data_IF_494853370899
#
_entry.id   IF_494853370899
#
_cell.length_a   1.000
_cell.length_b   1.000
_cell.length_c   1.000
_cell.angle_alpha   90.00
_cell.angle_beta   90.00
_cell.angle_gamma   90.00
#
_symmetry.space_group_name_H-M   'P 1'
#
loop_
_entity.id
_entity.type
_entity.pdbx_description
1 polymer ?
#
# COMPACT_ATOMS: atom_id res chain seq x y z
N UNK A 1 11.24 2.23 20.45
CA UNK A 1 11.56 1.23 19.77
C UNK A 1 11.74 1.01 18.09
N UNK A 2 13.05 1.32 17.39
CA UNK A 2 12.88 1.44 16.21
C UNK A 2 11.87 0.08 15.33
N UNK A 3 11.01 0.27 14.49
CA UNK A 3 10.03 -0.52 13.92
C UNK A 3 10.99 -0.23 12.68
N UNK A 4 10.54 -1.80 12.09
CA UNK A 4 11.02 -1.94 10.59
C UNK A 4 10.01 -2.32 9.75
N UNK A 5 9.77 -1.28 8.73
CA UNK A 5 8.28 -1.21 7.70
C UNK A 5 8.76 -1.40 6.51
N UNK A 6 7.73 -2.62 6.16
CA UNK A 6 8.22 -2.66 4.33
C UNK A 6 6.48 -1.72 4.39
N UNK A 7 6.93 -0.80 2.70
CA UNK A 7 5.80 -0.49 2.20
C UNK A 7 5.28 -0.54 0.87
N UNK A 8 4.36 -1.09 0.95
CA UNK A 8 3.97 -1.82 -0.53
C UNK A 8 3.09 -1.05 -1.44
N UNK A 9 3.64 -0.64 -2.83
CA UNK A 9 3.13 -0.20 -3.76
C UNK A 9 2.06 -1.05 -4.49
N UNK A 10 0.85 -0.78 -5.59
CA UNK A 10 1.00 -1.70 -6.22
C UNK A 10 1.61 -1.59 -7.54
N UNK A 11 1.77 -2.80 -8.36
CA UNK A 11 2.80 -3.51 -9.00
C UNK A 11 2.80 -2.17 -10.74
N UNK A 12 1.33 -1.61 -10.58
CA UNK A 12 1.35 -0.36 -11.94
C UNK A 12 1.54 1.12 -11.53
N UNK A 13 2.08 1.30 -10.11
CA UNK A 13 2.31 2.34 -9.88
C UNK A 13 3.39 2.46 -9.46
N UNK A 14 4.52 3.28 -10.24
CA UNK A 14 5.93 3.62 -10.90
C UNK A 14 5.89 4.66 -9.54
N UNK A 15 7.26 4.24 -9.00
CA UNK A 15 7.93 5.55 -7.59
C UNK A 15 8.70 6.03 -8.46
N UNK A 16 9.12 6.24 -9.01
CA UNK A 16 10.10 7.39 -10.28
C UNK A 16 9.55 8.74 -10.55
N UNK A 17 10.79 9.59 -10.66
CA UNK A 17 10.73 11.41 -10.85
C UNK A 17 9.79 11.24 -11.81
N UNK A 18 9.73 10.59 -13.17
CA UNK A 18 9.73 10.98 -14.17
C UNK A 18 8.02 10.62 -14.81
N UNK A 19 7.49 9.24 -13.48
CA UNK A 19 6.51 9.21 -13.93
C UNK A 19 5.92 8.45 -13.17
N UNK A 20 5.88 9.23 -12.05
CA UNK A 20 5.47 9.14 -10.76
C UNK A 20 3.67 9.12 -10.76
N UNK A 21 3.15 8.02 -9.80
CA UNK A 21 1.52 8.25 -9.61
C UNK A 21 1.24 8.57 -8.49
N UNK A 22 -0.01 9.04 -8.02
CA UNK A 22 -0.28 9.57 -7.23
C UNK A 22 0.09 9.52 -5.69
N UNK A 23 -0.16 7.86 -5.77
CA UNK A 23 -0.22 6.90 -4.73
C UNK A 23 1.53 6.59 -4.16
N UNK A 24 2.22 6.82 -5.27
CA UNK A 24 3.97 6.85 -5.15
C UNK A 24 4.06 8.47 -4.78
N UNK A 25 3.47 9.44 -5.23
CA UNK A 25 3.55 11.13 -4.66
C UNK A 25 3.32 10.99 -3.37
N UNK A 26 2.57 10.27 -2.63
CA UNK A 26 2.09 10.66 -1.60
C UNK A 26 3.05 10.03 -0.76
N UNK A 27 3.53 8.39 -0.83
CA UNK A 27 4.36 7.79 -0.16
C UNK A 27 5.68 8.13 0.16
N UNK A 28 6.24 8.94 -1.08
CA UNK A 28 7.26 9.37 -1.30
C UNK A 28 7.45 10.53 -0.07
N UNK A 29 6.09 11.52 -0.16
CA UNK A 29 6.28 12.95 0.93
C UNK A 29 6.43 12.37 2.54
N UNK A 30 5.39 11.11 2.10
CA UNK A 30 5.44 10.33 4.36
C UNK A 30 6.30 10.28 4.28
N UNK A 31 7.13 9.05 3.21
CA UNK A 31 8.57 8.77 3.44
C UNK A 31 9.39 9.41 4.00
N UNK A 32 9.45 10.76 3.64
CA UNK A 32 10.45 12.06 3.52
C UNK A 32 10.66 12.42 4.81
N UNK A 33 9.31 12.41 5.34
CA UNK A 33 8.72 13.11 7.00
C UNK A 33 8.93 11.65 8.25
N UNK A 34 9.09 11.04 7.85
CA UNK A 34 9.01 9.85 8.34
C UNK A 34 10.09 9.71 9.34
N UNK A 35 10.04 9.69 11.00
CA UNK A 35 11.04 9.02 11.39
C UNK A 35 11.81 7.47 11.63
N UNK A 36 10.81 7.02 10.87
CA UNK A 36 11.11 5.63 10.57
C UNK A 36 11.70 5.64 9.45
N UNK A 37 12.18 6.54 8.45
CA UNK A 37 12.72 6.38 6.97
C UNK A 37 13.86 5.23 7.04
N UNK A 38 15.06 5.42 7.67
CA UNK A 38 15.91 4.49 7.89
C UNK A 38 15.56 3.35 8.06
N UNK A 39 14.20 2.38 8.11
CA UNK A 39 14.42 1.15 8.92
C UNK A 39 12.88 1.06 7.83
N UNK A 40 12.39 2.02 6.53
CA UNK A 40 11.56 1.48 5.98
C UNK A 40 11.68 0.87 4.50
N UNK A 41 11.55 -0.16 4.11
CA UNK A 41 12.13 -0.61 2.59
C UNK A 41 10.63 -0.48 2.04
N UNK A 42 10.62 0.58 0.65
CA UNK A 42 9.35 0.67 -0.11
C UNK A 42 9.45 0.07 -1.84
N UNK A 43 8.49 -1.23 -1.40
CA UNK A 43 8.62 -2.07 -2.72
C UNK A 43 7.41 -2.16 -3.47
N UNK A 44 7.44 -1.89 -4.85
CA UNK A 44 6.92 -1.47 -6.16
C UNK A 44 7.20 -2.47 -7.13
N UNK A 45 7.11 -2.01 -8.80
CA UNK A 45 7.42 -2.24 -9.55
C UNK A 45 7.61 -1.80 -10.77
N UNK A 46 8.25 -1.00 -11.42
CA UNK A 46 8.36 -0.41 -12.35
C UNK A 46 9.57 -0.95 -13.20
N UNK A 47 9.59 -0.51 -15.10
CA UNK A 47 10.62 -0.25 -15.90
C UNK A 47 11.97 0.37 -15.63
N UNK A 48 11.28 1.51 -14.90
CA UNK A 48 12.31 3.16 -15.27
C UNK A 48 13.18 2.70 -13.70
N UNK A 49 13.97 3.68 -13.83
CA UNK A 49 15.20 3.03 -13.10
C UNK A 49 15.36 4.84 -11.64
N UNK A 50 14.92 5.87 -12.01
CA UNK A 50 14.83 6.96 -11.68
C UNK A 50 13.91 6.99 -10.46
N UNK A 51 14.61 6.54 -9.39
CA UNK A 51 13.41 5.76 -8.17
C UNK A 51 13.12 7.17 -7.26
N UNK A 52 12.37 7.56 -6.84
CA UNK A 52 11.75 8.45 -6.10
C UNK A 52 12.91 8.86 -4.55
N UNK A 53 13.16 7.15 -4.17
CA UNK A 53 14.34 7.44 -2.89
C UNK A 53 15.34 5.97 -2.95
N UNK A 54 16.07 5.97 -2.55
CA UNK A 54 17.59 5.14 -2.32
C UNK A 54 16.64 4.00 -1.35
N UNK A 55 15.71 3.93 -0.87
CA UNK A 55 15.17 2.57 -0.09
C UNK A 55 14.02 1.99 -1.21
N UNK A 56 13.64 2.25 -2.23
CA UNK A 56 12.74 1.53 -3.13
C UNK A 56 13.73 0.18 -3.64
N UNK A 57 12.91 -0.93 -3.28
CA UNK A 57 13.08 -2.22 -3.78
C UNK A 57 12.17 -2.52 -5.34
N UNK A 58 12.86 -2.70 -6.57
CA UNK A 58 12.01 -2.97 -7.30
C UNK A 58 11.85 -4.39 -7.38
N UNK A 59 10.42 -4.62 -7.59
CA UNK A 59 9.85 -6.22 -7.91
C UNK A 59 9.79 -6.31 -9.05
N UNK A 60 10.93 -7.01 -10.14
CA UNK A 60 11.04 -7.47 -11.57
C UNK A 60 9.72 -8.12 -11.53
N UNK A 61 8.99 -8.48 -12.37
CA UNK A 61 8.14 -9.33 -12.94
C UNK A 61 8.07 -9.56 -14.56
N UNK A 62 8.62 -11.06 -14.37
CA UNK A 62 9.19 -11.27 -16.30
C UNK A 62 7.67 -10.97 -16.61
N UNK A 63 7.96 -10.56 -17.93
CA UNK A 63 6.77 -10.08 -19.52
C UNK A 63 5.87 -11.39 -19.06
N UNK A 64 4.64 -10.29 -19.08
CA UNK A 64 3.57 -10.98 -18.59
C UNK A 64 2.79 -12.19 -20.02
N UNK A 65 3.74 -12.53 -20.73
CA UNK A 65 2.90 -13.54 -21.98
C UNK A 65 2.43 -14.63 -21.59
N UNK A 66 3.01 -15.22 -20.23
CA UNK A 66 2.01 -16.57 -19.94
C UNK A 66 0.76 -16.43 -19.83
N UNK A 67 -0.46 -17.12 -20.35
CA UNK A 67 -1.39 -16.96 -20.10
C UNK A 67 -2.02 -17.84 -19.01
N UNK A 68 -0.95 -18.29 -18.03
CA UNK A 68 -1.56 -18.89 -16.80
C UNK A 68 -1.29 -18.16 -15.67
N UNK A 69 -0.60 -17.55 -15.33
CA UNK A 69 -0.50 -16.49 -13.83
C UNK A 69 -0.80 -15.36 -13.85
N UNK A 70 -2.00 -14.67 -12.97
CA UNK A 70 -2.31 -13.24 -12.93
C UNK A 70 -0.99 -12.73 -12.50
N UNK A 71 -0.76 -11.54 -13.08
CA UNK A 71 0.26 -10.42 -12.42
C UNK A 71 0.47 -9.92 -11.22
N UNK A 72 -0.83 -10.41 -10.05
CA UNK A 72 -1.51 -10.23 -9.19
C UNK A 72 -0.52 -11.06 -8.16
N UNK A 73 -0.94 -12.27 -8.84
CA UNK A 73 0.20 -13.67 -8.00
C UNK A 73 1.35 -13.17 -8.19
N UNK A 74 2.04 -13.59 -9.49
CA UNK A 74 3.56 -13.47 -9.74
C UNK A 74 4.27 -12.01 -8.51
N UNK A 75 3.48 -11.32 -8.51
CA UNK A 75 4.19 -9.90 -7.54
C UNK A 75 3.69 -10.20 -6.32
N UNK A 76 2.47 -10.56 -5.76
CA UNK A 76 2.71 -11.07 -4.68
C UNK A 76 3.17 -12.62 -4.06
N UNK A 77 3.69 -13.73 -5.09
CA UNK A 77 4.65 -14.77 -4.72
C UNK A 77 6.14 -13.95 -4.27
N UNK A 78 6.52 -13.10 -5.44
CA UNK A 78 8.07 -11.99 -5.01
C UNK A 78 7.80 -11.36 -3.99
N UNK A 79 7.05 -11.18 -3.41
CA UNK A 79 6.78 -9.86 -2.77
C UNK A 79 6.70 -10.86 -0.66
N UNK A 80 6.27 -11.90 -0.72
CA UNK A 80 6.43 -13.00 0.10
C UNK A 80 7.60 -13.63 0.45
N UNK A 81 8.51 -13.62 -0.98
CA UNK A 81 10.21 -13.66 -0.81
C UNK A 81 10.77 -13.13 -0.08
N UNK A 82 10.67 -11.73 -0.19
CA UNK A 82 11.14 -10.57 -0.11
C UNK A 82 10.77 -10.57 1.52
N UNK A 83 9.86 -10.49 1.92
CA UNK A 83 9.12 -10.43 3.45
C UNK A 83 9.59 -11.45 4.19
N UNK A 84 9.90 -12.26 3.84
CA UNK A 84 10.38 -13.64 4.39
C UNK A 84 12.04 -13.38 4.49
N UNK A 85 12.59 -12.59 4.06
CA UNK A 85 13.77 -12.78 4.48
C UNK A 85 14.41 -11.20 5.11
N UNK A 86 13.24 -10.82 5.58
CA UNK A 86 13.34 -9.31 6.46
C UNK A 86 12.24 -9.10 7.14
N UNK A 87 12.91 -9.10 8.44
CA UNK A 87 12.07 -8.86 9.66
C UNK A 87 11.48 -7.95 9.92
N UNK A 88 9.41 -7.72 9.27
CA UNK A 88 9.15 -6.39 9.21
C UNK A 88 7.99 -6.53 10.57
N UNK A 89 8.04 -5.82 11.46
CA UNK A 89 7.07 -5.24 12.34
C UNK A 89 5.51 -4.46 11.84
N UNK A 90 5.80 -3.99 10.46
CA UNK A 90 4.80 -3.69 9.82
C UNK A 90 5.01 -3.60 8.43
N UNK A 91 3.72 -3.82 7.95
CA UNK A 91 3.67 -4.11 6.31
C UNK A 91 2.19 -3.05 6.61
N UNK A 92 2.48 -2.32 5.05
CA UNK A 92 1.83 -1.29 4.38
C UNK A 92 1.46 -1.74 3.01
N UNK A 93 0.26 -1.70 2.97
CA UNK A 93 -0.21 -2.45 1.36
C UNK A 93 -1.15 -1.16 1.00
N UNK A 94 -0.96 -0.53 -0.24
CA UNK A 94 -1.32 0.56 -0.60
C UNK A 94 -2.62 0.11 -1.74
N UNK A 95 -3.84 0.48 -1.98
CA UNK A 95 -4.88 0.47 -3.15
C UNK A 95 -5.07 -1.35 -3.72
N UNK A 96 -4.69 -2.28 -3.13
CA UNK A 96 -4.86 -3.29 -3.71
C UNK A 96 -5.24 -4.34 -2.41
N UNK A 97 -6.72 -4.46 -2.36
CA UNK A 97 -7.15 -5.43 -1.47
C UNK A 97 -6.83 -6.89 -1.67
N UNK A 98 -7.01 -7.36 -3.02
CA UNK A 98 -6.48 -8.86 -3.21
C UNK A 98 -5.04 -8.85 -2.83
N UNK A 99 -4.14 -7.86 -3.32
CA UNK A 99 -2.66 -7.97 -3.03
C UNK A 99 -2.84 -8.11 -1.56
N UNK A 100 -3.01 -7.69 -0.57
CA UNK A 100 -3.41 -7.71 0.93
C UNK A 100 -3.66 -8.96 1.24
N UNK A 101 -5.24 -10.13 1.26
CA UNK A 101 -5.39 -11.05 1.41
C UNK A 101 -4.43 -12.06 1.04
N UNK A 102 -3.36 -11.89 -0.17
CA UNK A 102 -2.42 -12.69 -0.50
C UNK A 102 -1.33 -12.80 0.15
N UNK A 103 -0.76 -11.91 0.97
CA UNK A 103 0.41 -11.51 2.08
C UNK A 103 0.19 -11.49 3.79
N UNK A 104 -1.13 -11.82 3.99
CA UNK A 104 -1.56 -11.88 5.61
C UNK A 104 -1.39 -12.95 6.04
N UNK A 105 -1.34 -14.34 5.06
CA UNK A 105 -1.36 -15.49 6.07
C UNK A 105 -0.07 -16.17 6.31
N UNK A 106 1.01 -15.38 6.20
CA UNK A 106 2.25 -16.45 7.13
C UNK A 106 2.99 -14.89 7.92
N UNK A 107 2.50 -14.14 8.00
CA UNK A 107 3.74 -13.18 8.44
C UNK A 107 3.19 -12.87 10.31
N UNK A 108 4.07 -12.52 11.19
CA UNK A 108 3.61 -11.99 12.67
C UNK A 108 3.85 -10.72 12.15
N UNK A 109 4.05 -10.05 11.12
CA UNK A 109 3.73 -8.62 11.08
C UNK A 109 2.10 -8.26 11.07
N UNK A 110 2.68 -7.13 11.88
CA UNK A 110 1.02 -6.09 11.49
C UNK A 110 0.70 -5.14 10.61
N UNK A 111 -0.58 -5.22 10.04
CA UNK A 111 -0.70 -5.04 8.28
C UNK A 111 -1.89 -3.92 8.77
N UNK A 112 -1.35 -2.80 7.81
CA UNK A 112 -1.70 -1.12 7.84
C UNK A 112 -2.50 -1.39 6.36
N UNK A 113 -3.57 -1.05 6.07
CA UNK A 113 -3.95 -0.77 4.74
C UNK A 113 -4.66 0.52 4.36
N UNK A 114 -3.76 1.02 3.08
CA UNK A 114 -4.19 2.63 2.81
C UNK A 114 -5.16 2.59 1.55
N UNK A 115 -6.24 2.91 1.34
CA UNK A 115 -6.82 3.46 0.49
C UNK A 115 -6.74 5.19 0.00
N UNK A 116 -6.37 4.95 -1.41
CA UNK A 116 -6.25 6.23 -2.10
C UNK A 116 -7.36 6.35 -2.89
N UNK A 117 -8.05 5.67 -3.34
CA UNK A 117 -8.96 5.76 -4.21
C UNK A 117 -10.24 5.18 -3.76
N UNK A 118 -12.00 5.32 -4.25
CA UNK A 118 -12.83 4.93 -4.43
C UNK A 118 -13.22 3.13 -3.86
N UNK A 119 -13.28 2.80 -2.46
CA UNK A 119 -13.29 1.85 -2.29
C UNK A 119 -14.07 0.37 -2.58
N UNK A 120 -15.32 1.21 -3.21
CA UNK A 120 -16.42 0.57 -4.03
C UNK A 120 -15.55 0.23 -5.49
N UNK A 121 -15.05 0.67 -5.99
CA UNK A 121 -14.64 0.67 -7.48
C UNK A 121 -13.47 -0.80 -7.22
N UNK A 122 -12.90 -1.02 -6.41
CA UNK A 122 -11.68 -1.90 -6.37
C UNK A 122 -12.14 -2.92 -6.11
N UNK A 123 -11.55 -4.21 -7.38
CA UNK A 123 -11.72 -5.95 -6.63
C UNK A 123 -11.20 -6.14 -5.16
N UNK A 124 -12.12 -6.46 -4.50
CA UNK A 124 -11.82 -6.96 -2.90
C UNK A 124 -12.24 -6.13 -1.99
N UNK A 125 -12.84 -5.18 -2.33
CA UNK A 125 -13.79 -4.18 -1.59
C UNK A 125 -15.02 -3.71 -2.00
N UNK A 126 -15.54 -4.24 -2.94
CA UNK A 126 -16.79 -3.44 -3.63
C UNK A 126 -18.10 -3.84 -2.35
N UNK A 127 -17.70 -5.53 -1.89
CA UNK A 127 -19.27 -5.56 -1.40
C UNK A 127 -18.80 -5.39 0.03
N UNK A 128 -19.80 -5.58 1.16
CA UNK A 128 -19.77 -5.15 2.86
C UNK A 128 -19.15 -6.52 3.19
N UNK A 129 -18.97 -7.43 2.48
CA UNK A 129 -18.34 -8.45 3.27
C UNK A 129 -16.62 -8.67 3.01
N UNK A 130 -16.26 -7.70 1.52
CA UNK A 130 -15.06 -7.69 1.53
C UNK A 130 -14.68 -7.18 2.17
N UNK A 131 -15.36 -6.07 2.82
CA UNK A 131 -14.65 -4.70 3.55
C UNK A 131 -14.49 -4.98 4.58
N UNK A 132 -15.53 -6.13 5.53
CA UNK A 132 -15.55 -6.25 6.64
C UNK A 132 -14.39 -7.12 7.16
N UNK A 133 -14.10 -8.04 5.86
CA UNK A 133 -13.01 -8.94 5.93
C UNK A 133 -11.22 -8.10 6.09
N UNK A 134 -11.65 -6.85 5.26
CA UNK A 134 -10.12 -6.17 5.43
C UNK A 134 -10.10 -5.67 6.75
N UNK A 135 -11.54 -5.22 7.34
CA UNK A 135 -11.14 -4.26 8.76
C UNK A 135 -10.80 -5.80 10.22
N UNK A 136 -11.27 -6.94 9.72
CA UNK A 136 -10.81 -7.94 10.80
C UNK A 136 -9.24 -8.56 10.75
N UNK A 137 -8.41 -8.24 9.39
CA UNK A 137 -7.18 -8.90 9.08
C UNK A 137 -6.37 -7.51 9.25
N UNK A 138 -6.53 -6.57 9.48
CA UNK A 138 -5.41 -5.12 9.44
C UNK A 138 -5.33 -4.68 10.68
N UNK A 139 -4.33 -4.02 11.21
CA UNK A 139 -4.27 -3.30 12.10
C UNK A 139 -4.87 -2.07 12.39
N UNK A 140 -5.37 -1.64 11.03
CA UNK A 140 -5.48 -0.04 11.11
C UNK A 140 -5.77 -0.25 9.47
N UNK A 141 -6.72 1.32 9.15
CA UNK A 141 -6.79 1.18 7.41
C UNK A 141 -6.68 2.88 7.61
N UNK A 142 -6.27 3.43 6.35
CA UNK A 142 -6.00 4.77 6.49
C UNK A 142 -6.55 5.40 5.10
N UNK A 143 -7.17 6.15 5.15
CA UNK A 143 -7.74 6.67 3.62
C UNK A 143 -7.31 8.25 3.57
N UNK A 144 -6.94 8.54 2.46
CA UNK A 144 -6.22 9.95 1.87
C UNK A 144 -7.54 10.97 1.84
N UNK A 145 -8.77 10.36 2.46
CA UNK A 145 -9.96 12.04 2.48
C UNK A 145 -11.06 11.33 3.11
N UNK A 146 -11.89 12.06 3.94
CA UNK A 146 -13.24 11.65 4.97
C UNK A 146 -14.12 10.76 3.72
N UNK A 147 -13.69 11.48 2.52
CA UNK A 147 -15.19 11.18 1.32
C UNK A 147 -14.67 9.62 1.41
N UNK A 148 -13.19 9.15 0.84
CA UNK A 148 -13.26 7.47 1.04
C UNK A 148 -13.43 7.08 1.84
N UNK A 149 -13.20 7.28 3.09
CA UNK A 149 -13.59 6.67 4.32
C UNK A 149 -15.11 6.57 4.67
N UNK A 150 -16.06 7.24 3.93
CA UNK A 150 -17.43 7.49 3.93
C UNK A 150 -17.47 6.06 2.81
N UNK A 151 -17.04 6.17 1.79
CA UNK A 151 -17.38 5.33 0.57
C UNK A 151 -17.07 3.84 1.03
N UNK A 152 -16.22 3.63 2.26
CA UNK A 152 -15.76 2.15 2.47
C UNK A 152 -16.84 1.89 3.59
N UNK A 153 -17.50 3.02 4.68
CA UNK A 153 -17.97 2.49 6.01
C UNK A 153 -19.31 3.08 5.10
N UNK A 154 -19.90 2.77 3.73
CA UNK A 154 -21.09 2.48 3.09
C UNK A 154 -22.12 1.08 3.63
N UNK A 155 -23.18 0.72 4.38
CA UNK A 155 -23.57 0.02 4.61
C UNK A 155 -22.79 -1.09 6.00
N UNK A 156 -21.93 -0.30 6.73
CA UNK A 156 -21.05 -1.40 7.75
C UNK A 156 -21.29 -0.32 9.03
N UNK A 157 -21.51 -0.59 9.90
CA UNK A 157 -21.35 -0.30 11.58
C UNK A 157 -20.12 0.92 11.56
N UNK A 158 -20.90 2.27 11.80
CA UNK A 158 -19.76 3.18 12.18
C UNK A 158 -18.97 3.37 13.04
N UNK A 159 -19.36 2.60 14.23
CA UNK A 159 -18.50 2.10 15.26
C UNK A 159 -17.14 1.45 15.24
N UNK A 160 -17.20 0.83 13.90
CA UNK A 160 -15.58 0.63 13.35
C UNK A 160 -15.00 1.27 12.73
N UNK A 161 -15.47 2.47 13.05
CA UNK A 161 -14.54 3.68 12.22
C UNK A 161 -13.43 3.98 13.23
N UNK A 162 -12.90 3.45 14.74
CA UNK A 162 -12.20 3.52 15.40
C UNK A 162 -10.99 2.86 14.99
N UNK A 163 -11.07 1.60 13.98
CA UNK A 163 -10.09 0.81 13.69
C UNK A 163 -9.72 2.11 12.19
N UNK A 164 -9.27 2.94 11.80
CA UNK A 164 -9.27 4.03 11.13
C UNK A 164 -8.98 5.21 11.04
N UNK A 165 -7.88 5.63 10.24
CA UNK A 165 -7.54 7.11 10.61
C UNK A 165 -7.61 7.81 9.16
N UNK A 166 -7.75 9.11 8.92
CA UNK A 166 -7.68 9.88 7.61
C UNK A 166 -6.62 10.95 7.08
N UNK A 167 -5.56 10.69 6.45
CA UNK A 167 -4.52 11.30 6.30
C UNK A 167 -4.34 12.17 5.20
N UNK A 168 -4.67 13.34 4.89
CA UNK A 168 -4.59 14.37 3.45
C UNK A 168 -3.48 14.28 3.38
N UNK A 169 -3.36 14.15 1.41
CA UNK A 169 -2.20 14.41 0.88
C UNK A 169 -1.41 15.89 1.44
N UNK A 170 -0.38 15.81 1.88
CA UNK A 170 0.43 17.18 1.70
C UNK A 170 1.02 17.64 0.80
N UNK A 171 0.40 19.13 0.73
CA UNK A 171 0.90 19.76 -0.46
C UNK A 171 2.07 20.57 0.31
N UNK A 172 3.53 20.94 -0.27
CA UNK A 172 4.36 21.71 -0.33
C UNK A 172 3.57 22.83 -0.79
N UNK A 173 3.64 23.86 0.33
CA UNK A 173 3.84 25.45 0.08
C UNK A 173 4.90 25.79 -1.07
N UNK A 174 4.36 25.68 -2.33
CA UNK A 174 5.66 26.25 -3.25
C UNK A 174 5.81 27.97 -2.65
N UNK A 175 7.20 27.99 -2.08
CA UNK A 175 7.49 29.67 -1.96
C UNK A 175 7.43 30.33 -3.85
N UNK A 176 6.37 31.01 -3.38
CA UNK A 176 6.11 32.25 -3.98
C UNK A 176 7.54 32.91 -4.58
N UNK A 177 8.22 32.75 -6.09
CA UNK A 177 9.35 33.24 -6.19
C UNK A 177 8.97 35.04 -6.54
#
# INVERSE_FOLDING_TARGET
KNLNIATILPYKENYTFTKASAASLWVSEFFKKSKYKKNNIIYGHTKLKDYLSKNYKNINLKNLKSKFKSTTNEYAEKLKRELKNNNFDIIEVHNRPQLLFKLINKNNSKFIFYFHNDPLSMKGSKSVKERLKILENVEKIVFVSEWVRERFFLDIDQKLKTKTDVVYPSVNKQKKI
#
